data_IF_662391387031
#
_entry.id   IF_662391387031
#
_cell.length_a   1.000
_cell.length_b   1.000
_cell.length_c   1.000
_cell.angle_alpha   90.00
_cell.angle_beta   90.00
_cell.angle_gamma   90.00
#
_symmetry.space_group_name_H-M   'P 1'
#
loop_
_entity.id
_entity.type
_entity.pdbx_description
1 polymer ?
#
# COMPACT_ATOMS: atom_id res chain seq x y z
N UNK A 1 2.43 -6.33 16.69
CA UNK A 1 2.45 -7.49 16.47
C UNK A 1 1.18 -7.88 15.99
N UNK A 2 1.29 -8.19 14.19
CA UNK A 2 -0.28 -7.86 13.90
C UNK A 2 -1.38 -9.63 14.29
N UNK A 3 -1.95 -9.15 15.74
CA UNK A 3 -2.47 -10.89 16.47
C UNK A 3 -4.40 -10.17 15.89
N UNK A 4 -4.58 -11.56 15.71
CA UNK A 4 -5.73 -11.69 15.15
C UNK A 4 -6.73 -10.69 17.20
N UNK A 5 -7.31 -9.41 16.22
CA UNK A 5 -8.48 -8.91 17.52
C UNK A 5 -9.53 -8.87 17.04
N UNK A 6 -10.39 -8.96 17.85
CA UNK A 6 -12.16 -9.19 17.93
C UNK A 6 -12.78 -8.21 16.99
N UNK A 7 -12.02 -7.25 16.31
CA UNK A 7 -12.42 -5.94 15.69
C UNK A 7 -11.42 -6.37 14.16
N UNK A 8 -10.82 -7.04 13.71
CA UNK A 8 -9.63 -6.80 12.75
C UNK A 8 -10.53 -7.78 12.05
N UNK A 9 -11.09 -6.54 10.41
CA UNK A 9 -11.80 -7.16 9.90
C UNK A 9 -10.82 -7.50 8.66
N UNK A 10 -10.66 -8.82 8.04
CA UNK A 10 -9.68 -9.29 7.40
C UNK A 10 -9.90 -8.53 5.74
N UNK A 11 -10.97 -8.40 5.15
CA UNK A 11 -11.33 -7.51 3.98
C UNK A 11 -11.06 -6.08 4.01
N UNK A 12 -11.01 -5.52 5.11
CA UNK A 12 -10.26 -3.99 5.20
C UNK A 12 -9.37 -3.77 6.19
N UNK A 13 -8.28 -4.39 6.38
CA UNK A 13 -7.45 -4.38 7.40
C UNK A 13 -6.21 -4.01 6.14
N UNK A 14 -5.14 -3.10 6.89
CA UNK A 14 -4.16 -2.63 5.97
C UNK A 14 -3.12 -3.81 5.22
N UNK A 15 -3.15 -5.13 5.90
CA UNK A 15 -2.48 -6.04 4.73
C UNK A 15 -3.34 -6.53 3.54
N UNK A 16 -4.42 -6.39 3.33
CA UNK A 16 -5.24 -6.42 2.23
C UNK A 16 -4.77 -5.19 1.42
N UNK A 17 -5.05 -3.91 2.07
CA UNK A 17 -4.57 -2.24 1.04
C UNK A 17 -3.07 -2.81 0.68
N UNK A 18 -2.19 -2.90 1.62
CA UNK A 18 -1.06 -3.32 1.32
C UNK A 18 -0.45 -4.73 0.04
N UNK A 19 -1.18 -5.06 0.06
CA UNK A 19 -0.92 -6.65 -0.81
C UNK A 19 -1.39 -6.31 -2.52
N UNK A 20 -2.93 -5.23 -2.09
CA UNK A 20 -3.43 -4.62 -3.77
C UNK A 20 -2.93 -3.60 -4.30
N UNK A 21 -2.11 -2.75 -3.36
CA UNK A 21 -0.98 -1.33 -3.82
C UNK A 21 -0.34 -2.45 -4.29
N UNK A 22 0.83 -2.93 -3.85
CA UNK A 22 1.65 -4.04 -3.87
C UNK A 22 1.51 -4.87 -5.25
N UNK A 23 0.67 -5.34 -5.63
CA UNK A 23 0.38 -6.13 -6.93
C UNK A 23 0.04 -5.14 -8.04
N UNK A 24 -0.36 -3.79 -8.11
CA UNK A 24 -0.33 -2.94 -9.16
C UNK A 24 0.78 -2.68 -9.34
N UNK A 25 1.47 -2.03 -8.56
CA UNK A 25 3.09 -1.10 -8.26
C UNK A 25 3.74 -2.72 -8.78
N UNK A 26 3.82 -3.93 -8.51
CA UNK A 26 4.77 -5.04 -9.49
C UNK A 26 4.22 -4.92 -10.86
N UNK A 27 3.04 -5.04 -11.34
CA UNK A 27 2.70 -4.66 -12.67
C UNK A 27 2.87 -3.70 -13.77
N UNK A 28 2.73 -2.27 -12.83
CA UNK A 28 2.98 -1.16 -13.09
C UNK A 28 4.17 -0.60 -13.34
N UNK A 29 5.03 -1.39 -12.38
CA UNK A 29 6.33 -0.54 -11.67
C UNK A 29 6.35 1.01 -10.94
N UNK A 30 5.74 2.33 -11.44
CA UNK A 30 5.38 3.29 -10.84
C UNK A 30 3.65 3.10 -11.05
N UNK A 31 3.49 4.29 -10.39
CA UNK A 31 2.01 4.50 -10.18
C UNK A 31 1.91 6.28 -9.18
N UNK A 32 1.20 6.51 -9.70
CA UNK A 32 0.84 7.93 -8.98
C UNK A 32 0.07 8.01 -7.42
N UNK A 33 0.12 8.75 -6.45
CA UNK A 33 -0.60 8.23 -5.28
C UNK A 33 -2.35 8.02 -5.41
N UNK A 34 -2.43 9.12 -6.30
CA UNK A 34 -4.01 9.22 -7.04
C UNK A 34 -4.25 7.96 -7.19
N UNK A 35 -3.74 7.19 -8.34
CA UNK A 35 -3.88 6.06 -9.13
C UNK A 35 -3.96 4.69 -8.12
N UNK A 36 -3.25 4.67 -7.34
CA UNK A 36 -2.85 3.84 -6.44
C UNK A 36 -4.39 3.54 -4.71
N UNK A 37 -4.38 5.26 -4.75
CA UNK A 37 -5.72 4.99 -3.55
C UNK A 37 -6.90 4.56 -4.24
N UNK A 38 -7.38 5.11 -5.45
CA UNK A 38 -7.92 4.56 -6.41
C UNK A 38 -8.40 3.45 -6.59
N UNK A 39 -7.03 2.77 -6.57
CA UNK A 39 -7.24 1.00 -6.97
C UNK A 39 -7.84 0.54 -5.62
N UNK A 40 -8.02 0.82 -4.42
CA UNK A 40 -8.20 0.73 -2.86
C UNK A 40 -9.85 0.65 -2.95
N UNK A 41 -10.61 1.37 -3.58
CA UNK A 41 -12.31 1.39 -3.94
C UNK A 41 -12.93 0.18 -3.53
N UNK A 42 -11.70 -1.13 -4.04
CA UNK A 42 -12.70 -2.54 -3.96
C UNK A 42 -12.76 -2.59 -2.11
N UNK A 43 -11.99 -2.29 -1.17
CA UNK A 43 -11.95 -1.90 0.26
C UNK A 43 -13.47 -1.18 1.10
N UNK A 44 -14.05 -0.22 0.01
CA UNK A 44 -15.22 0.42 0.30
C UNK A 44 -14.71 1.43 1.53
N UNK A 45 -15.83 1.81 2.20
CA UNK A 45 -15.56 3.31 3.27
C UNK A 45 -14.12 3.30 4.01
N UNK A 46 -13.71 2.15 3.85
CA UNK A 46 -12.33 2.08 5.00
C UNK A 46 -11.10 2.18 4.37
N UNK A 47 -11.46 2.60 2.70
CA UNK A 47 -10.04 2.76 1.72
C UNK A 47 -8.89 3.54 2.04
N UNK A 48 -9.91 4.85 2.51
CA UNK A 48 -9.23 5.96 2.55
C UNK A 48 -8.21 5.96 3.74
N UNK A 49 -9.34 5.31 4.96
CA UNK A 49 -8.29 5.42 6.20
C UNK A 49 -7.26 4.27 6.13
N UNK A 50 -7.40 3.62 5.10
CA UNK A 50 -6.24 2.19 5.57
C UNK A 50 -5.10 2.59 4.35
N UNK A 51 -5.52 3.52 3.09
CA UNK A 51 -4.51 3.51 2.48
C UNK A 51 -2.89 4.01 2.90
N UNK A 52 -3.17 5.35 3.86
CA UNK A 52 -1.71 5.89 4.21
C UNK A 52 -1.22 4.27 4.85
N UNK A 53 -1.73 4.18 6.21
CA UNK A 53 -0.95 2.92 6.33
C UNK A 53 -0.93 1.68 5.45
N UNK A 54 -1.06 1.81 4.48
CA UNK A 54 -0.36 0.91 3.86
C UNK A 54 0.41 0.75 3.00
N UNK A 55 0.87 2.07 2.34
CA UNK A 55 1.87 2.61 1.74
C UNK A 55 3.12 3.09 3.19
N UNK A 56 2.98 3.34 4.36
CA UNK A 56 3.68 3.26 4.95
C UNK A 56 4.57 1.70 5.23
N UNK A 57 3.21 0.84 5.63
CA UNK A 57 4.06 -0.39 5.86
C UNK A 57 4.95 -1.03 4.36
N UNK A 58 4.28 -0.39 3.53
CA UNK A 58 5.10 -0.96 2.00
C UNK A 58 6.40 -0.42 2.12
N UNK A 59 6.56 1.09 2.41
CA UNK A 59 7.80 1.91 3.14
C UNK A 59 8.97 1.24 3.81
N UNK A 60 8.17 0.61 5.16
CA UNK A 60 9.00 0.54 5.76
C UNK A 60 9.69 -1.33 6.06
N UNK A 61 8.54 -1.70 4.80
CA UNK A 61 9.26 -3.04 4.34
C UNK A 61 10.24 -2.78 2.85
N UNK A 62 10.64 -1.82 2.72
CA UNK A 62 11.82 -1.09 1.95
C UNK A 62 10.63 -1.94 0.09
N UNK A 63 9.76 -1.95 0.14
CA UNK A 63 9.02 -2.19 -1.25
C UNK A 63 8.37 -1.52 -2.23
N UNK A 64 8.41 0.09 -1.66
CA UNK A 64 8.17 1.40 -2.47
C UNK A 64 9.07 2.16 -2.11
N UNK A 65 9.59 3.16 -3.02
CA UNK A 65 10.11 4.38 -2.73
C UNK A 65 9.41 5.01 -3.48
N UNK A 66 9.33 6.77 -2.67
CA UNK A 66 8.28 7.93 -3.29
C UNK A 66 8.98 9.22 -3.68
N UNK A 67 8.40 9.62 -5.14
CA UNK A 67 8.88 10.55 -6.05
C UNK A 67 8.10 11.84 -5.67
N UNK A 68 8.79 13.00 -4.99
CA UNK A 68 7.89 13.85 -4.57
C UNK A 68 7.82 14.59 -5.44
N UNK A 69 8.49 14.95 -6.99
CA UNK A 69 7.87 15.61 -7.96
C UNK A 69 7.05 15.15 -8.72
N UNK A 70 6.82 13.77 -8.94
CA UNK A 70 5.43 13.40 -9.61
C UNK A 70 4.39 13.06 -9.02
N UNK A 71 4.65 13.11 -7.50
CA UNK A 71 3.65 12.35 -6.70
C UNK A 71 3.42 11.10 -6.22
N UNK A 72 4.38 10.67 -7.07
CA UNK A 72 4.19 8.81 -7.65
C UNK A 72 4.57 8.02 -6.15
N UNK A 73 4.58 6.51 -6.59
CA UNK A 73 5.46 5.32 -5.97
C UNK A 73 6.04 4.60 -7.19
N UNK A 74 7.35 4.31 -6.68
CA UNK A 74 8.08 3.21 -7.33
C UNK A 74 7.92 1.89 -6.83
N UNK A 75 7.92 0.64 -7.37
CA UNK A 75 8.11 -0.85 -7.06
C UNK A 75 9.37 -1.16 -6.36
N UNK A 76 9.87 -1.54 -5.40
CA UNK A 76 11.68 -2.08 -5.08
C UNK A 76 11.56 -3.40 -5.21
N UNK A 77 12.35 -4.04 -6.06
CA UNK A 77 12.07 -5.75 -6.01
C UNK A 77 13.00 -6.07 -5.39
N UNK A 78 14.42 -6.03 -4.52
CA UNK A 78 14.64 -5.81 -2.98
C UNK A 78 14.78 -4.82 -2.40
N UNK A 79 14.18 -5.01 -1.57
CA UNK A 79 14.19 -4.19 -0.48
C UNK A 79 15.78 -3.61 0.39
N UNK A 80 15.49 -2.16 0.25
CA UNK A 80 16.74 -1.41 0.47
C UNK A 80 17.51 -1.80 2.01
N UNK A 81 17.96 -2.48 1.39
CA UNK A 81 19.40 -2.87 2.48
C UNK A 81 20.25 -2.11 2.92
N UNK A 82 19.36 -1.40 4.07
CA UNK A 82 20.18 -0.16 4.43
C UNK A 82 21.23 -0.54 5.75
#
# INVERSE_FOLDING_TARGET
MISPAKHLDLNTCVLRAASILLSKLQSARVCTYADLRASLSVIGEDADVTFVPAVHLLFLLGRVDYHPQTDSLEYMHSGKAS
#
